data_IF_689279806990
#
_entry.id   IF_689279806990
#
_cell.length_a   1.000
_cell.length_b   1.000
_cell.length_c   1.000
_cell.angle_alpha   90.00
_cell.angle_beta   90.00
_cell.angle_gamma   90.00
#
_symmetry.space_group_name_H-M   'P 1'
#
loop_
_entity.id
_entity.type
_entity.pdbx_description
1 polymer ?
#
# COMPACT_ATOMS: atom_id res chain seq x y z
N UNK A 1 65.20 78.44 14.89
CA UNK A 1 64.38 78.02 14.34
C UNK A 1 63.67 77.36 13.79
N UNK A 2 62.48 76.93 14.11
CA UNK A 2 61.84 75.38 13.38
C UNK A 2 62.64 74.63 14.10
N UNK A 3 61.86 73.23 14.54
CA UNK A 3 60.32 72.88 14.18
C UNK A 3 59.38 72.44 15.61
N UNK A 4 58.26 72.95 16.23
CA UNK A 4 56.99 71.96 16.39
C UNK A 4 56.41 71.68 15.30
N UNK A 5 56.27 69.94 15.59
CA UNK A 5 55.00 69.94 15.74
C UNK A 5 54.56 68.12 15.33
N UNK A 6 53.44 67.66 15.58
CA UNK A 6 52.60 66.25 15.49
C UNK A 6 53.12 65.24 16.44
N UNK A 7 52.44 64.51 17.73
CA UNK A 7 52.51 63.58 17.98
C UNK A 7 50.97 63.08 18.49
N UNK A 8 49.92 63.35 18.63
CA UNK A 8 48.92 63.58 19.01
C UNK A 8 47.68 63.14 18.39
N UNK A 9 47.65 62.05 17.50
CA UNK A 9 46.52 61.52 16.62
C UNK A 9 46.70 60.27 15.80
N UNK A 10 46.76 59.61 16.94
CA UNK A 10 47.01 58.09 15.37
C UNK A 10 46.15 56.45 16.91
N UNK A 11 46.05 56.97 18.10
CA UNK A 11 45.71 55.91 18.97
C UNK A 11 44.13 55.33 19.27
N UNK A 12 43.39 56.39 18.78
CA UNK A 12 41.82 56.65 19.04
C UNK A 12 41.48 55.70 17.99
N UNK A 13 41.71 55.99 16.70
CA UNK A 13 41.13 55.06 15.48
C UNK A 13 41.17 53.89 15.43
N UNK A 14 42.44 53.25 15.82
CA UNK A 14 42.89 52.28 15.78
C UNK A 14 42.25 51.07 16.92
N UNK A 15 42.30 51.99 17.95
CA UNK A 15 41.40 51.46 18.77
C UNK A 15 39.63 50.80 18.45
N UNK A 16 39.23 51.95 17.46
CA UNK A 16 37.56 52.01 17.36
C UNK A 16 37.62 51.12 16.29
N UNK A 17 38.35 50.87 15.29
CA UNK A 17 38.04 49.96 14.39
C UNK A 17 38.40 48.35 14.53
N UNK A 18 39.33 48.53 15.90
CA UNK A 18 39.38 46.78 16.44
C UNK A 18 37.58 45.94 16.97
N UNK A 19 37.27 47.22 17.60
CA UNK A 19 36.20 46.92 18.39
C UNK A 19 34.62 46.70 17.70
N UNK A 20 34.77 47.82 15.95
CA UNK A 20 33.78 47.10 15.14
C UNK A 20 33.80 45.82 14.67
N UNK A 21 35.09 46.06 14.16
CA UNK A 21 35.72 44.35 13.73
C UNK A 21 35.34 43.36 14.35
N UNK A 22 35.52 43.53 15.95
CA UNK A 22 34.99 42.27 16.89
C UNK A 22 33.51 42.22 17.16
N UNK A 23 32.90 43.34 16.66
CA UNK A 23 31.20 43.74 17.02
C UNK A 23 30.50 42.77 15.65
N UNK A 24 31.21 42.93 14.45
CA UNK A 24 30.99 42.22 12.89
C UNK A 24 31.00 41.00 13.20
N UNK A 25 32.39 40.21 13.89
CA UNK A 25 32.31 38.74 14.05
C UNK A 25 31.50 37.98 14.71
N UNK A 26 31.42 38.63 15.89
CA UNK A 26 30.03 38.26 16.88
C UNK A 26 29.03 38.00 16.00
N UNK A 27 28.48 39.05 15.79
CA UNK A 27 27.61 39.40 14.54
C UNK A 27 27.48 38.40 13.45
N UNK A 28 27.99 37.93 12.83
CA UNK A 28 28.31 36.63 11.63
C UNK A 28 28.27 35.21 12.61
N UNK A 29 28.68 35.30 13.69
CA UNK A 29 29.12 34.29 14.45
C UNK A 29 27.17 33.93 14.91
N UNK A 30 26.39 34.85 15.38
CA UNK A 30 24.94 34.64 16.04
C UNK A 30 24.22 34.39 15.00
N UNK A 31 24.54 34.91 13.19
CA UNK A 31 23.90 34.75 12.71
C UNK A 31 24.04 33.20 11.97
N UNK A 32 25.44 32.75 11.46
CA UNK A 32 25.48 31.40 11.67
C UNK A 32 25.13 30.25 12.15
N UNK A 33 24.83 30.14 13.66
CA UNK A 33 24.45 29.75 14.56
C UNK A 33 22.74 29.75 14.53
N UNK A 34 21.92 30.64 14.06
CA UNK A 34 20.76 30.59 14.12
C UNK A 34 20.05 29.84 12.49
N UNK A 35 21.11 30.40 11.40
CA UNK A 35 21.18 29.56 10.40
C UNK A 35 21.31 27.79 10.50
N UNK A 36 21.98 27.27 10.93
CA UNK A 36 22.21 26.00 11.28
C UNK A 36 21.44 25.39 12.31
N UNK A 37 21.07 26.36 13.16
CA UNK A 37 19.71 25.62 14.21
C UNK A 37 18.82 25.88 13.13
N UNK A 38 18.50 26.61 12.07
CA UNK A 38 16.73 26.51 11.71
C UNK A 38 17.33 25.18 10.56
N UNK A 39 18.40 25.37 9.71
CA UNK A 39 18.54 23.81 9.11
C UNK A 39 18.48 22.87 10.04
N UNK A 40 19.03 22.55 11.16
CA UNK A 40 18.98 21.36 12.00
C UNK A 40 17.66 20.71 12.47
N UNK A 41 16.93 21.99 12.84
CA UNK A 41 15.42 21.42 13.54
C UNK A 41 14.46 21.35 12.04
N UNK A 42 15.04 21.91 10.76
CA UNK A 42 14.31 22.02 9.51
C UNK A 42 14.48 20.35 9.11
N UNK A 43 15.87 19.64 9.00
CA UNK A 43 16.31 18.46 8.58
C UNK A 43 15.61 17.15 9.97
N UNK A 44 15.87 17.88 10.98
CA UNK A 44 15.23 16.80 12.08
C UNK A 44 13.62 16.75 11.73
N UNK A 45 12.81 17.55 11.51
CA UNK A 45 11.30 17.80 11.64
C UNK A 45 11.19 17.03 10.56
N UNK A 46 11.47 17.08 8.89
CA UNK A 46 11.66 16.34 7.72
C UNK A 46 11.63 14.92 8.31
N UNK A 47 13.09 14.79 8.65
CA UNK A 47 13.12 13.23 8.82
C UNK A 47 12.29 12.67 9.67
N UNK A 48 11.47 13.26 10.71
CA UNK A 48 10.78 13.15 11.95
C UNK A 48 9.58 12.55 10.93
N UNK A 49 9.11 13.63 9.97
CA UNK A 49 7.55 13.63 9.29
C UNK A 49 8.32 12.40 8.10
N UNK A 50 9.24 12.17 7.69
CA UNK A 50 9.26 10.96 6.65
C UNK A 50 9.28 9.33 7.44
N UNK A 51 10.22 9.39 8.51
CA UNK A 51 9.74 8.07 9.49
C UNK A 51 8.35 7.97 9.76
N UNK A 52 7.15 8.99 10.35
CA UNK A 52 6.32 8.95 10.17
C UNK A 52 5.37 8.45 9.49
N UNK A 53 5.71 9.05 8.45
CA UNK A 53 5.26 8.57 7.38
C UNK A 53 5.44 7.06 6.52
N UNK A 54 6.51 6.42 7.32
CA UNK A 54 7.04 5.29 6.67
C UNK A 54 6.33 4.11 7.77
N UNK A 55 5.91 4.66 8.60
CA UNK A 55 5.23 3.81 9.85
C UNK A 55 4.11 3.41 9.30
N UNK A 56 3.35 4.42 8.65
CA UNK A 56 2.17 4.08 8.15
C UNK A 56 2.05 3.12 7.25
N UNK A 57 2.94 2.85 6.56
CA UNK A 57 3.20 1.55 5.53
C UNK A 57 2.63 0.08 5.97
N UNK A 58 1.20 -0.08 5.43
CA UNK A 58 0.52 -0.98 6.08
C UNK A 58 1.33 -2.59 5.67
N UNK A 59 0.68 -3.36 6.58
CA UNK A 59 1.19 -4.98 6.43
C UNK A 59 0.46 -5.84 5.08
N UNK A 60 1.32 -6.52 4.64
CA UNK A 60 1.07 -7.09 3.47
C UNK A 60 0.97 -8.77 3.64
N UNK A 61 0.47 -9.56 2.94
CA UNK A 61 0.39 -10.65 2.83
C UNK A 61 -0.30 -11.53 1.44
N UNK A 62 0.63 -12.58 1.41
CA UNK A 62 0.37 -13.40 0.49
C UNK A 62 -0.81 -14.52 0.84
N UNK A 63 -1.91 -14.21 -0.44
CA UNK A 63 -2.89 -15.61 -0.13
C UNK A 63 -2.81 -16.25 -1.56
N UNK A 64 -2.85 -17.74 -0.66
CA UNK A 64 -2.60 -18.89 -1.83
C UNK A 64 -4.14 -19.61 -1.88
N UNK A 65 -4.65 -19.55 -3.21
CA UNK A 65 -5.71 -20.34 -3.28
C UNK A 65 -5.81 -21.37 -4.00
N UNK A 66 -6.18 -22.77 -3.75
CA UNK A 66 -6.54 -24.17 -4.39
C UNK A 66 -7.74 -24.09 -4.87
N UNK A 67 -8.17 -23.98 -6.23
CA UNK A 67 -9.17 -24.38 -6.62
C UNK A 67 -9.08 -26.01 -6.80
N UNK A 68 -10.45 -26.87 -6.28
CA UNK A 68 -10.56 -28.13 -7.15
C UNK A 68 -11.59 -28.41 -7.05
N UNK A 69 -12.11 -29.46 -7.71
CA UNK A 69 -13.31 -30.09 -8.30
C UNK A 69 -13.69 -29.82 -9.54
N UNK A 70 -13.03 -29.36 -10.83
CA UNK A 70 -12.82 -28.44 -11.57
C UNK A 70 -13.66 -29.67 -12.77
N UNK A 71 -14.81 -29.36 -13.30
CA UNK A 71 -14.99 -30.36 -14.08
C UNK A 71 -14.99 -31.00 -15.08
N UNK A 72 -14.37 -29.78 -16.04
CA UNK A 72 -13.78 -29.94 -17.00
C UNK A 72 -12.24 -29.82 -16.65
N UNK A 73 -11.66 -30.62 -17.37
CA UNK A 73 -9.99 -30.32 -17.27
C UNK A 73 -9.70 -29.76 -17.99
N UNK A 74 -10.39 -28.77 -18.66
CA UNK A 74 -9.78 -27.40 -19.67
C UNK A 74 -10.69 -26.58 -19.96
N UNK A 75 -10.74 -25.48 -19.62
CA UNK A 75 -11.56 -23.52 -19.24
C UNK A 75 -10.75 -23.14 -18.68
N UNK A 76 -11.45 -21.83 -18.60
CA UNK A 76 -10.85 -20.90 -17.98
C UNK A 76 -11.82 -20.66 -16.49
N UNK A 77 -10.62 -20.24 -15.46
CA UNK A 77 -11.03 -20.02 -14.06
C UNK A 77 -11.18 -18.54 -13.55
N UNK A 78 -12.13 -17.91 -13.47
CA UNK A 78 -12.35 -16.57 -13.13
C UNK A 78 -12.38 -16.87 -11.21
N UNK A 79 -11.48 -15.87 -11.30
CA UNK A 79 -11.14 -15.93 -9.70
C UNK A 79 -10.90 -14.43 -9.08
N UNK A 80 -12.41 -14.10 -8.29
CA UNK A 80 -12.76 -12.61 -7.90
C UNK A 80 -11.96 -12.68 -6.69
N UNK A 81 -11.42 -12.14 -6.23
CA UNK A 81 -11.07 -11.33 -4.81
C UNK A 81 -11.54 -10.05 -4.47
N UNK A 82 -12.69 -10.28 -2.89
CA UNK A 82 -13.14 -9.04 -3.25
C UNK A 82 -12.88 -8.45 -1.57
N UNK A 83 -13.33 -7.07 -0.94
CA UNK A 83 -12.64 -6.84 0.39
C UNK A 83 -13.79 -6.14 0.65
N UNK A 84 -15.29 -6.30 0.58
CA UNK A 84 -16.51 -5.41 0.36
C UNK A 84 -17.81 -6.00 0.65
N UNK A 85 -18.26 -6.01 1.41
CA UNK A 85 -19.79 -7.09 1.19
C UNK A 85 -20.71 -6.22 0.41
N UNK A 86 -20.65 -4.84 -0.10
CA UNK A 86 -21.45 -4.55 -0.86
C UNK A 86 -21.34 -5.08 -2.62
N UNK A 87 -20.32 -5.46 -2.68
CA UNK A 87 -19.66 -5.72 -3.82
C UNK A 87 -19.78 -7.19 -4.42
N UNK A 88 -19.84 -8.13 -3.12
CA UNK A 88 -19.66 -9.46 -2.87
C UNK A 88 -21.36 -10.39 -3.30
N UNK A 89 -21.04 -11.09 -4.28
CA UNK A 89 -20.10 -11.76 -5.16
C UNK A 89 -20.54 -11.58 -6.82
N UNK A 90 -20.51 -10.00 -7.07
CA UNK A 90 -20.59 -9.49 -8.42
C UNK A 90 -19.60 -9.55 -8.79
N UNK A 91 -19.81 -9.92 -10.59
CA UNK A 91 -18.99 -10.25 -11.37
C UNK A 91 -18.76 -8.56 -11.81
N UNK A 92 -17.54 -8.04 -12.07
CA UNK A 92 -16.81 -7.12 -12.36
C UNK A 92 -16.64 -5.69 -11.74
N UNK A 93 -16.99 -6.54 -9.69
CA UNK A 93 -16.82 -5.51 -8.68
C UNK A 93 -16.02 -6.06 -7.73
N UNK A 94 -15.22 -6.58 -8.26
CA UNK A 94 -13.85 -7.51 -7.35
C UNK A 94 -12.60 -6.07 -6.70
N UNK A 95 -12.62 -6.92 -6.07
CA UNK A 95 -11.20 -5.57 -5.38
C UNK A 95 -9.77 -6.31 -6.59
N UNK A 96 -10.26 -7.80 -6.52
CA UNK A 96 -8.84 -7.86 -7.53
C UNK A 96 -9.85 -9.17 -8.22
N UNK A 97 -9.13 -9.55 -9.24
CA UNK A 97 -9.76 -10.31 -10.83
C UNK A 97 -8.49 -11.00 -11.03
N UNK A 98 -8.61 -12.41 -11.52
CA UNK A 98 -7.67 -13.14 -12.17
C UNK A 98 -8.80 -13.91 -13.39
N UNK A 99 -8.16 -14.18 -14.34
CA UNK A 99 -8.58 -15.05 -15.35
C UNK A 99 -7.17 -16.00 -15.95
N UNK A 100 -7.80 -16.88 -15.33
CA UNK A 100 -6.40 -17.88 -15.93
C UNK A 100 -7.21 -19.45 -16.11
N UNK A 101 -6.13 -19.64 -17.51
CA UNK A 101 -6.48 -20.92 -18.20
C UNK A 101 -5.91 -22.35 -17.41
N UNK A 102 -6.36 -22.85 -17.00
CA UNK A 102 -6.07 -24.09 -16.30
C UNK A 102 -6.31 -25.31 -17.37
N UNK A 103 -5.44 -26.20 -16.89
CA UNK A 103 -5.74 -27.60 -17.19
C UNK A 103 -5.83 -28.82 -15.41
N UNK A 104 -6.50 -29.42 -16.05
CA UNK A 104 -6.61 -30.91 -14.88
C UNK A 104 -7.87 -30.04 -13.94
N UNK A 105 -7.33 -30.97 -13.03
CA UNK A 105 -8.99 -31.34 -12.40
C UNK A 105 -8.94 -30.24 -10.75
N UNK A 106 -7.38 -29.52 -10.88
CA UNK A 106 -7.14 -28.74 -9.72
C UNK A 106 -5.79 -27.58 -9.96
N UNK A 107 -6.21 -26.30 -9.56
CA UNK A 107 -5.64 -25.12 -10.17
C UNK A 107 -4.78 -24.34 -8.90
N UNK A 108 -4.28 -23.50 -8.61
CA UNK A 108 -3.59 -23.02 -7.37
C UNK A 108 -2.77 -21.79 -8.40
N UNK A 109 -3.50 -20.62 -7.72
CA UNK A 109 -3.04 -19.40 -8.06
C UNK A 109 -2.73 -18.28 -5.96
N UNK A 110 -1.81 -17.22 -6.71
CA UNK A 110 -1.09 -16.76 -5.86
C UNK A 110 -1.58 -15.41 -5.52
N UNK A 111 -2.60 -14.89 -5.01
CA UNK A 111 -2.14 -12.89 -4.61
C UNK A 111 -1.61 -13.07 -3.71
N UNK A 112 -0.55 -11.83 -4.40
CA UNK A 112 0.32 -11.64 -3.50
C UNK A 112 0.05 -9.84 -2.82
N UNK A 113 1.24 -9.66 -1.65
CA UNK A 113 1.13 -8.38 -1.37
C UNK A 113 -0.30 -7.81 -0.98
N UNK A 114 -1.28 -8.37 -0.62
CA UNK A 114 -2.57 -7.83 -0.29
C UNK A 114 -2.40 -7.54 1.03
N UNK A 115 -3.27 -6.12 1.63
CA UNK A 115 -3.41 -5.77 2.74
C UNK A 115 -3.86 -6.51 3.92
N UNK A 116 -3.21 -6.18 4.76
CA UNK A 116 -4.15 -6.81 6.06
C UNK A 116 -5.25 -6.38 6.11
N UNK A 117 -6.24 -7.17 5.83
CA UNK A 117 -8.25 -7.39 6.10
C UNK A 117 -8.48 -8.40 5.52
N UNK A 118 -9.72 -8.66 5.57
CA UNK A 118 -11.09 -9.28 5.31
C UNK A 118 -11.27 -9.37 4.23
N UNK A 119 -10.92 -10.76 3.44
CA UNK A 119 -11.72 -11.02 1.82
C UNK A 119 -12.44 -11.74 2.03
N UNK A 120 -13.45 -12.12 0.82
CA UNK A 120 -13.94 -13.41 0.66
C UNK A 120 -14.08 -13.66 -1.23
N UNK A 121 -13.17 -14.79 -1.62
CA UNK A 121 -13.69 -15.68 -2.92
C UNK A 121 -14.71 -16.00 -3.96
N UNK A 122 -14.85 -15.25 -4.87
CA UNK A 122 -15.76 -16.58 -5.95
C UNK A 122 -15.13 -16.65 -6.85
N UNK A 123 -15.51 -17.95 -7.29
CA UNK A 123 -14.69 -18.28 -8.40
C UNK A 123 -15.37 -18.89 -8.80
N UNK A 124 -15.69 -19.26 -10.57
CA UNK A 124 -16.34 -19.31 -11.61
C UNK A 124 -15.36 -19.86 -12.78
N UNK A 125 -16.00 -21.27 -13.06
CA UNK A 125 -15.27 -22.01 -14.22
C UNK A 125 -16.12 -22.07 -15.93
N UNK A 126 -15.55 -21.08 -16.94
CA UNK A 126 -15.97 -20.92 -17.66
C UNK A 126 -15.48 -22.27 -18.71
N UNK A 127 -16.11 -22.97 -19.11
CA UNK A 127 -16.21 -23.82 -20.19
C UNK A 127 -15.98 -23.87 -21.46
N UNK A 128 -17.36 -23.12 -21.78
CA UNK A 128 -17.66 -22.68 -23.19
C UNK A 128 -17.06 -21.76 -24.03
N UNK A 129 -15.82 -21.10 -22.85
CA UNK A 129 -14.37 -19.91 -23.56
C UNK A 129 -15.33 -18.65 -24.46
N UNK A 130 -16.40 -18.04 -24.08
CA UNK A 130 -17.27 -17.51 -23.97
C UNK A 130 -16.92 -15.89 -23.31
N UNK A 131 -15.99 -15.90 -22.46
CA UNK A 131 -15.26 -15.30 -21.48
C UNK A 131 -16.80 -14.58 -20.67
N UNK A 132 -18.15 -15.11 -20.34
CA UNK A 132 -18.87 -14.50 -19.79
C UNK A 132 -18.87 -15.74 -18.65
N UNK A 133 -19.88 -14.90 -17.33
CA UNK A 133 -20.63 -15.36 -16.92
C UNK A 133 -22.27 -15.78 -17.23
N UNK A 134 -22.08 -17.11 -18.03
CA UNK A 134 -23.44 -17.61 -18.62
C UNK A 134 -24.51 -18.03 -16.67
N UNK A 135 -25.52 -17.03 -16.83
CA UNK A 135 -26.42 -17.43 -16.13
C UNK A 135 -28.10 -17.99 -16.64
N UNK A 136 -28.48 -18.71 -16.09
CA UNK A 136 -29.97 -19.26 -15.92
C UNK A 136 -31.03 -18.01 -15.51
N UNK A 137 -32.54 -18.12 -16.15
CA UNK A 137 -33.17 -16.92 -15.94
C UNK A 137 -33.48 -16.48 -14.65
N UNK A 138 -32.82 -17.63 -13.30
CA UNK A 138 -32.92 -17.27 -11.79
C UNK A 138 -31.79 -16.40 -11.59
N UNK A 139 -30.80 -16.07 -12.71
CA UNK A 139 -29.38 -15.41 -12.45
C UNK A 139 -28.68 -16.66 -11.44
N UNK A 140 -28.65 -17.63 -11.27
CA UNK A 140 -27.48 -18.71 -11.21
C UNK A 140 -26.21 -18.84 -11.89
N UNK A 141 -25.30 -18.87 -11.61
CA UNK A 141 -24.55 -19.24 -12.78
C UNK A 141 -24.66 -21.18 -13.40
N UNK A 142 -24.34 -21.31 -14.65
CA UNK A 142 -24.75 -22.04 -15.78
C UNK A 142 -23.43 -23.35 -15.00
N UNK A 143 -22.40 -22.84 -14.98
CA UNK A 143 -21.17 -23.49 -14.91
C UNK A 143 -20.87 -23.77 -13.84
N UNK A 144 -19.50 -24.13 -13.28
CA UNK A 144 -19.25 -24.33 -11.88
C UNK A 144 -18.93 -23.17 -11.39
N UNK A 145 -18.90 -23.35 -9.92
CA UNK A 145 -18.77 -22.04 -8.77
C UNK A 145 -18.24 -22.40 -7.57
N UNK A 146 -17.86 -21.40 -6.86
CA UNK A 146 -17.60 -22.04 -5.63
C UNK A 146 -16.76 -20.50 -5.15
N UNK A 147 -17.30 -20.08 -3.24
CA UNK A 147 -17.07 -19.33 -2.85
C UNK A 147 -15.64 -20.10 -1.37
N UNK A 148 -15.25 -19.03 -0.79
CA UNK A 148 -14.19 -18.96 0.29
C UNK A 148 -15.16 -19.72 1.43
N UNK A 149 -14.20 -20.38 2.00
CA UNK A 149 -14.67 -21.13 3.35
C UNK A 149 -15.86 -22.16 2.43
N UNK A 150 -15.83 -22.30 1.19
CA UNK A 150 -16.97 -23.37 0.89
C UNK A 150 -18.33 -23.01 1.29
N UNK A 151 -18.93 -21.68 1.15
CA UNK A 151 -19.77 -21.21 1.54
C UNK A 151 -20.84 -21.47 0.45
N UNK A 152 -22.05 -21.81 1.13
CA UNK A 152 -23.11 -22.36 -0.09
C UNK A 152 -24.26 -21.84 0.72
N UNK A 153 -25.15 -21.04 0.26
CA UNK A 153 -26.48 -21.07 0.12
C UNK A 153 -27.81 -21.72 -0.59
N UNK A 154 -28.78 -22.20 -0.19
CA UNK A 154 -29.69 -22.46 -1.08
C UNK A 154 -30.30 -22.24 -2.46
N UNK A 155 -30.34 -20.92 -2.31
CA UNK A 155 -31.11 -20.02 -3.27
C UNK A 155 -30.43 -18.84 -3.79
N UNK A 156 -29.09 -18.34 -3.20
CA UNK A 156 -28.51 -17.26 -3.32
C UNK A 156 -26.83 -17.97 -3.47
N UNK A 157 -26.25 -16.78 -3.63
CA UNK A 157 -24.71 -16.50 -2.80
C UNK A 157 -24.80 -16.35 -1.79
N UNK A 158 -23.66 -17.24 -1.36
CA UNK A 158 -23.43 -16.95 0.03
C UNK A 158 -23.49 -15.22 0.86
N UNK A 159 -23.80 -14.79 2.04
CA UNK A 159 -23.01 -13.52 2.59
C UNK A 159 -21.67 -13.59 2.61
N UNK A 160 -20.95 -12.41 2.28
CA UNK A 160 -19.55 -11.97 2.59
C UNK A 160 -18.75 -12.19 3.80
N UNK A 161 -19.53 -12.84 4.85
CA UNK A 161 -19.42 -12.70 6.16
C UNK A 161 -19.19 -14.63 6.42
N UNK A 162 -19.73 -15.40 5.35
CA UNK A 162 -20.31 -16.41 5.38
C UNK A 162 -18.47 -16.98 4.27
N UNK A 163 -18.44 -16.31 3.34
CA UNK A 163 -16.93 -16.84 2.97
C UNK A 163 -15.74 -15.95 3.05
N UNK A 164 -16.01 -15.33 4.31
CA UNK A 164 -15.02 -14.52 5.12
C UNK A 164 -13.47 -14.83 5.23
N UNK A 165 -12.68 -14.47 4.94
CA UNK A 165 -11.32 -14.91 5.04
C UNK A 165 -10.60 -13.98 5.50
N UNK A 166 -10.37 -13.56 6.83
CA UNK A 166 -9.48 -12.77 7.69
C UNK A 166 -7.99 -13.21 7.12
N UNK A 167 -7.41 -12.18 6.61
CA UNK A 167 -5.57 -11.83 5.91
C UNK A 167 -5.19 -11.66 7.01
N UNK A 168 -4.54 -12.34 8.36
CA UNK A 168 -3.32 -11.26 8.90
C UNK A 168 -1.76 -12.22 9.17
N UNK A 169 -2.21 -12.96 8.06
CA UNK A 169 -0.22 -13.68 7.55
C UNK A 169 -0.48 -13.92 6.40
N UNK A 170 0.55 -14.60 5.97
CA UNK A 170 0.57 -15.50 4.64
C UNK A 170 -0.60 -17.14 4.92
N UNK A 171 -1.69 -16.56 3.83
CA UNK A 171 -2.74 -17.71 4.52
C UNK A 171 -2.81 -18.86 2.81
N UNK A 172 -3.45 -19.66 3.07
CA UNK A 172 -3.99 -20.70 1.75
C UNK A 172 -4.77 -21.46 2.08
N UNK A 173 -6.06 -21.24 0.95
CA UNK A 173 -7.39 -21.36 1.12
C UNK A 173 -7.55 -22.11 0.36
N UNK A 174 -8.32 -23.52 0.28
CA UNK A 174 -8.99 -24.66 -0.52
C UNK A 174 -10.68 -24.18 -1.16
N UNK A 175 -11.01 -23.88 -2.39
CA UNK A 175 -12.16 -23.64 -2.76
C UNK A 175 -12.58 -24.71 -3.72
N UNK A 176 -13.68 -25.60 -3.61
CA UNK A 176 -14.30 -26.74 -4.08
C UNK A 176 -15.16 -25.97 -5.30
N UNK A 177 -15.19 -25.87 -6.10
CA UNK A 177 -16.24 -25.57 -6.97
C UNK A 177 -17.07 -26.73 -7.75
N UNK A 178 -18.44 -26.72 -8.31
CA UNK A 178 -19.39 -27.63 -8.79
C UNK A 178 -20.50 -27.22 -8.88
#
# INVERSE_FOLDING_TARGET
MQSNNRMGANIASTTSNKNISIHETKLAESILAEQLWTKFVYTDMKLLLIIFFLCFLGKTYDLEVQVNGIPNTKGTLFIGLFNSSSSFPEYGKQYKGVVVVHEGKSHTYRFKNLSQDTYALAIYHDENKNGKLDKNLFGAPTEAYGFSNNARERFSAPSFGAAKIILDRDKKCEVRIR
#
